data_IF_667405893578
#
_entry.id   IF_667405893578
#
_cell.length_a   1.000
_cell.length_b   1.000
_cell.length_c   1.000
_cell.angle_alpha   90.00
_cell.angle_beta   90.00
_cell.angle_gamma   90.00
#
_symmetry.space_group_name_H-M   'P 1'
#
loop_
_entity.id
_entity.type
_entity.pdbx_description
1 polymer ?
#
# COMPACT_ATOMS: atom_id res chain seq x y z
N UNK A 1 -18.43 40.98 -22.17
CA UNK A 1 -17.67 40.15 -22.31
C UNK A 1 -16.52 40.11 -21.34
N UNK A 2 -16.01 40.63 -20.96
CA UNK A 2 -14.66 40.59 -19.87
C UNK A 2 -14.82 39.91 -18.56
N UNK A 3 -16.19 40.34 -18.11
CA UNK A 3 -16.75 39.00 -16.48
C UNK A 3 -16.70 37.74 -16.74
N UNK A 4 -17.30 37.39 -18.23
CA UNK A 4 -17.70 36.09 -18.24
C UNK A 4 -16.13 34.97 -18.65
N UNK A 5 -15.48 36.04 -19.29
CA UNK A 5 -14.22 35.45 -19.61
C UNK A 5 -13.75 34.60 -17.74
N UNK A 6 -13.34 36.07 -16.65
CA UNK A 6 -13.15 35.92 -15.73
C UNK A 6 -13.63 34.45 -15.02
N UNK A 7 -15.01 34.41 -14.98
CA UNK A 7 -15.74 33.31 -14.82
C UNK A 7 -15.60 32.12 -15.34
N UNK A 8 -15.26 31.50 -16.32
CA UNK A 8 -14.66 30.76 -17.36
C UNK A 8 -13.61 30.43 -16.87
N UNK A 9 -12.70 30.78 -16.65
CA UNK A 9 -11.24 31.20 -16.40
C UNK A 9 -10.65 30.62 -14.83
N UNK A 10 -11.72 31.34 -13.77
CA UNK A 10 -12.08 30.93 -12.38
C UNK A 10 -12.32 29.23 -12.22
N UNK A 11 -13.60 28.73 -12.94
CA UNK A 11 -14.04 27.65 -13.02
C UNK A 11 -13.44 26.56 -13.86
N UNK A 12 -12.61 26.64 -14.51
CA UNK A 12 -11.61 25.54 -15.19
C UNK A 12 -10.54 25.72 -13.65
N UNK A 13 -10.06 26.72 -13.78
CA UNK A 13 -8.93 26.34 -12.53
C UNK A 13 -9.48 25.38 -11.07
N UNK A 14 -10.48 25.54 -10.96
CA UNK A 14 -11.27 25.17 -9.75
C UNK A 14 -11.39 23.66 -9.96
N UNK A 15 -11.76 23.28 -11.33
CA UNK A 15 -11.79 21.80 -11.66
C UNK A 15 -10.59 21.20 -11.94
N UNK A 16 -9.60 22.19 -12.31
CA UNK A 16 -8.38 21.25 -12.14
C UNK A 16 -7.62 21.02 -11.19
N UNK A 17 -7.87 21.92 -9.87
CA UNK A 17 -7.59 22.11 -8.71
C UNK A 17 -7.94 20.44 -8.16
N UNK A 18 -9.37 20.40 -8.30
CA UNK A 18 -10.53 19.17 -7.79
C UNK A 18 -9.93 17.98 -8.28
N UNK A 19 -9.30 17.99 -9.81
CA UNK A 19 -9.23 16.65 -10.21
C UNK A 19 -8.01 16.36 -10.02
N UNK A 20 -6.94 17.60 -9.74
CA UNK A 20 -5.28 17.46 -8.98
C UNK A 20 -5.56 16.40 -7.25
N UNK A 21 -6.64 17.22 -6.47
CA UNK A 21 -6.64 16.80 -5.35
C UNK A 21 -7.51 15.37 -5.31
N UNK A 22 -8.76 15.32 -5.76
CA UNK A 22 -9.12 13.72 -6.20
C UNK A 22 -7.94 12.31 -6.74
N UNK A 23 -7.17 13.10 -7.78
CA UNK A 23 -6.19 12.11 -7.82
C UNK A 23 -5.26 11.79 -6.70
N UNK A 24 -4.35 12.85 -6.21
CA UNK A 24 -3.91 12.40 -5.08
C UNK A 24 -4.27 11.73 -3.58
N UNK A 25 -5.52 11.89 -3.69
CA UNK A 25 -6.78 10.83 -2.55
C UNK A 25 -6.79 9.82 -2.70
N UNK A 26 -7.07 9.35 -4.18
CA UNK A 26 -7.04 7.94 -4.82
C UNK A 26 -5.91 7.08 -4.46
N UNK A 27 -4.49 7.60 -5.06
CA UNK A 27 -3.51 7.75 -5.03
C UNK A 27 -3.02 6.87 -2.86
N UNK A 28 -3.40 8.00 -2.13
CA UNK A 28 -2.62 7.89 -1.21
C UNK A 28 -4.01 6.77 -0.38
N UNK A 29 -4.85 6.63 -0.57
CA UNK A 29 -6.47 5.54 -0.11
C UNK A 29 -5.54 4.31 -0.77
N UNK A 30 -5.31 4.30 -2.40
CA UNK A 30 -4.94 2.78 -2.54
C UNK A 30 -3.45 2.23 -2.04
N UNK A 31 -2.71 2.85 -1.08
CA UNK A 31 -1.42 2.71 -0.89
C UNK A 31 -1.44 2.03 0.63
N UNK A 32 -2.55 3.31 1.32
CA UNK A 32 -2.99 2.51 2.84
C UNK A 32 -4.13 1.07 2.70
N UNK A 33 -5.22 1.49 1.74
CA UNK A 33 -5.48 -0.20 1.53
C UNK A 33 -4.29 -1.34 1.64
N UNK A 34 -3.52 -1.01 0.75
CA UNK A 34 -3.01 -2.04 0.68
C UNK A 34 -1.32 -2.18 1.76
N UNK A 35 -1.68 -1.44 2.34
CA UNK A 35 -0.63 -1.70 3.55
C UNK A 35 -1.83 -2.41 4.59
N UNK A 36 -3.42 -2.13 4.53
CA UNK A 36 -4.08 -2.76 5.86
C UNK A 36 -4.23 -4.15 5.36
N UNK A 37 -3.96 -4.17 4.03
CA UNK A 37 -3.86 -5.82 3.38
C UNK A 37 -2.99 -6.59 3.65
N UNK A 38 -1.81 -6.00 3.70
CA UNK A 38 -0.40 -6.25 3.99
C UNK A 38 -0.74 -6.96 5.78
N UNK A 39 -1.03 -5.88 6.32
CA UNK A 39 -1.25 -6.53 7.92
C UNK A 39 -1.85 -7.52 7.68
N UNK A 40 -3.10 -7.48 7.38
CA UNK A 40 -4.41 -8.69 7.48
C UNK A 40 -3.43 -9.95 7.11
N UNK A 41 -2.53 -10.16 6.19
CA UNK A 41 -2.23 -11.68 5.43
C UNK A 41 -1.14 -11.86 6.18
N UNK A 42 -0.37 -10.76 7.24
CA UNK A 42 0.92 -11.33 8.16
C UNK A 42 0.24 -11.69 9.38
N UNK A 43 -0.54 -11.20 10.07
CA UNK A 43 -1.33 -11.66 11.05
C UNK A 43 -2.12 -12.64 11.06
N UNK A 44 -3.29 -13.15 10.48
CA UNK A 44 -4.01 -13.53 9.35
C UNK A 44 -3.32 -15.23 9.25
N UNK A 45 -2.31 -15.66 8.87
CA UNK A 45 -0.91 -16.22 8.26
C UNK A 45 -0.80 -17.66 9.84
N UNK A 46 -1.18 -17.65 10.68
CA UNK A 46 -1.22 -18.02 11.55
C UNK A 46 -1.22 -20.01 11.91
N UNK A 47 -0.77 -20.60 10.03
CA UNK A 47 -0.27 -21.95 9.67
C UNK A 47 0.73 -21.92 8.85
N UNK A 48 0.86 -20.27 7.87
CA UNK A 48 1.22 -20.13 6.36
C UNK A 48 2.73 -20.09 6.99
N UNK A 49 3.95 -20.36 5.94
CA UNK A 49 5.22 -20.40 6.08
C UNK A 49 5.61 -19.45 5.17
N UNK A 50 6.90 -18.49 6.18
CA UNK A 50 6.90 -17.05 5.37
C UNK A 50 7.13 -17.49 4.28
N UNK A 51 7.66 -18.01 3.19
CA UNK A 51 7.78 -18.29 1.87
C UNK A 51 6.23 -17.66 1.33
N UNK A 52 4.81 -18.60 2.10
CA UNK A 52 3.99 -18.74 1.73
C UNK A 52 3.15 -17.29 1.56
N UNK A 53 3.71 -16.38 2.95
CA UNK A 53 3.48 -15.29 3.42
C UNK A 53 3.93 -13.86 2.16
N UNK A 54 5.36 -13.96 1.54
CA UNK A 54 6.01 -12.93 0.44
C UNK A 54 5.15 -13.18 -0.40
N UNK A 55 5.27 -14.77 -0.88
CA UNK A 55 4.32 -15.03 -2.42
C UNK A 55 3.13 -14.12 -1.72
N UNK A 56 2.19 -14.30 -1.43
CA UNK A 56 0.94 -13.57 -0.97
C UNK A 56 0.70 -11.98 -1.33
N UNK A 57 1.92 -11.67 -0.57
CA UNK A 57 2.08 -10.05 -0.66
C UNK A 57 2.37 -9.82 -2.32
N UNK A 58 3.53 -10.65 -2.32
CA UNK A 58 3.85 -9.92 -4.13
C UNK A 58 2.76 -10.18 -4.88
N UNK A 59 1.68 -10.97 -4.63
CA UNK A 59 0.49 -10.87 -5.41
C UNK A 59 -0.55 -9.50 -5.10
N UNK A 60 -0.28 -8.91 -4.30
CA UNK A 60 -0.75 -7.68 -3.84
C UNK A 60 -1.79 -7.16 -5.41
N UNK A 61 -0.96 -6.94 -6.35
CA UNK A 61 -0.74 -6.45 -7.42
C UNK A 61 -2.13 -6.84 -8.34
N UNK A 62 -2.47 -8.18 -8.55
CA UNK A 62 -3.24 -9.48 -8.84
C UNK A 62 -4.87 -8.70 -8.40
N UNK A 63 -4.85 -8.53 -7.45
CA UNK A 63 -6.07 -7.87 -6.79
C UNK A 63 -7.01 -6.67 -6.94
N UNK A 64 -8.17 -6.57 -7.18
CA UNK A 64 -8.90 -5.55 -7.73
C UNK A 64 -9.01 -4.42 -7.32
N UNK A 65 -8.32 -3.57 -7.22
CA UNK A 65 -8.15 -2.09 -6.83
C UNK A 65 -6.61 -1.97 -6.81
N UNK A 66 -5.69 -2.54 -6.85
CA UNK A 66 -4.51 -2.75 -6.42
C UNK A 66 -3.44 -2.50 -7.70
N UNK A 67 -3.72 -2.69 -8.92
CA UNK A 67 -3.05 -3.05 -10.04
C UNK A 67 -1.99 -1.90 -10.87
N UNK A 68 -1.99 -1.08 -9.49
CA UNK A 68 -1.07 0.32 -9.71
C UNK A 68 -0.21 0.26 -8.59
N UNK A 69 -0.41 -0.49 -7.85
CA UNK A 69 0.38 -0.63 -6.37
C UNK A 69 1.65 -1.78 -6.43
N UNK A 70 2.68 -2.13 -6.62
CA UNK A 70 3.93 -2.28 -6.54
C UNK A 70 4.55 -3.23 -5.11
N UNK A 71 4.71 -4.54 -5.29
CA UNK A 71 5.83 -4.89 -4.10
C UNK A 71 7.39 -4.59 -4.64
N UNK A 72 7.85 -3.66 -4.18
CA UNK A 72 9.26 -3.71 -4.14
C UNK A 72 10.03 -3.96 -3.63
N UNK A 73 9.92 -4.70 -2.48
CA UNK A 73 10.78 -5.79 -1.47
C UNK A 73 10.18 -6.50 -0.17
N UNK A 74 10.22 -7.32 0.15
CA UNK A 74 9.47 -8.05 1.25
C UNK A 74 10.99 -8.32 1.56
N UNK A 75 10.92 -8.27 3.51
CA UNK A 75 12.08 -9.08 3.87
C UNK A 75 11.24 -9.09 5.00
N UNK A 76 11.81 -10.86 5.72
CA UNK A 76 11.15 -10.83 7.02
C UNK A 76 12.64 -10.63 7.89
N UNK A 77 13.05 -10.40 9.45
CA UNK A 77 13.29 -11.03 10.56
C UNK A 77 12.81 -11.71 11.86
N UNK A 78 13.40 -12.23 12.03
CA UNK A 78 13.11 -12.82 14.04
C UNK A 78 13.55 -11.87 14.23
N UNK A 79 12.54 -11.60 15.25
CA UNK A 79 12.98 -11.04 16.47
C UNK A 79 13.32 -11.86 17.92
N UNK A 80 14.96 -12.04 18.03
CA UNK A 80 15.72 -13.07 19.04
C UNK A 80 15.56 -14.07 18.56
N UNK A 81 15.78 -15.19 19.47
CA UNK A 81 16.38 -16.82 19.03
C UNK A 81 15.32 -17.48 19.06
N UNK A 82 14.03 -16.87 18.64
CA UNK A 82 12.78 -17.65 18.38
C UNK A 82 11.53 -17.56 17.52
N UNK A 83 11.36 -18.21 16.07
CA UNK A 83 10.32 -17.92 15.06
C UNK A 83 9.37 -17.56 15.61
N UNK A 84 8.97 -17.58 16.54
CA UNK A 84 7.49 -17.22 17.24
C UNK A 84 7.47 -15.55 17.10
N UNK A 85 8.38 -14.84 16.96
CA UNK A 85 8.46 -12.99 16.96
C UNK A 85 8.85 -12.85 15.45
N UNK A 86 8.15 -12.28 14.69
CA UNK A 86 9.11 -11.54 13.44
C UNK A 86 8.31 -10.33 12.95
N UNK A 87 9.05 -9.44 12.51
CA UNK A 87 8.93 -8.67 11.81
C UNK A 87 9.26 -8.55 10.33
N UNK A 88 8.11 -8.01 9.50
CA UNK A 88 8.01 -8.14 8.06
C UNK A 88 8.42 -6.78 7.74
N UNK A 89 9.16 -6.10 6.87
CA UNK A 89 9.55 -4.69 6.19
C UNK A 89 9.01 -5.05 4.61
N UNK A 90 8.23 -4.15 4.41
CA UNK A 90 7.92 -4.21 3.12
C UNK A 90 7.22 -3.01 2.81
N UNK A 91 8.11 -3.36 1.22
CA UNK A 91 7.61 -1.22 0.76
C UNK A 91 7.25 -1.98 -1.08
N UNK A 92 6.06 -0.76 -0.72
CA UNK A 92 4.98 -0.60 -1.64
C UNK A 92 5.58 0.37 -2.89
N UNK A 93 5.10 0.67 -4.05
CA UNK A 93 5.25 1.38 -4.49
C UNK A 93 3.98 1.77 -5.41
N UNK A 94 3.50 2.95 -5.65
CA UNK A 94 1.99 3.43 -6.37
C UNK A 94 2.82 3.87 -7.85
N UNK A 95 2.83 3.15 -8.93
CA UNK A 95 3.20 3.02 -10.20
C UNK A 95 2.36 4.62 -10.99
N UNK A 96 1.74 5.34 -10.43
CA UNK A 96 1.07 6.20 -10.98
C UNK A 96 1.93 7.53 -10.31
N UNK A 97 2.37 7.76 -9.38
CA UNK A 97 3.27 9.10 -8.63
C UNK A 97 4.40 8.50 -8.33
N UNK A 98 5.00 7.45 -8.74
CA UNK A 98 6.44 6.65 -8.67
C UNK A 98 6.84 7.00 -6.59
N UNK A 99 5.61 6.77 -6.07
CA UNK A 99 5.87 6.84 -4.88
C UNK A 99 5.47 5.72 -4.00
N UNK A 100 6.93 5.34 -2.65
CA UNK A 100 7.06 4.43 -2.38
C UNK A 100 7.06 4.72 -0.85
N UNK A 101 6.09 3.19 -0.25
CA UNK A 101 5.96 4.05 1.37
C UNK A 101 6.86 2.23 1.87
N UNK A 102 7.56 2.41 2.73
CA UNK A 102 7.87 1.24 3.65
C UNK A 102 7.50 1.02 4.73
N UNK A 103 7.20 0.00 5.39
CA UNK A 103 6.22 -0.01 6.68
C UNK A 103 6.85 -1.74 6.75
N UNK A 104 6.61 -1.61 8.74
CA UNK A 104 7.18 -2.82 9.21
C UNK A 104 5.54 -3.31 10.07
N UNK A 105 5.66 -4.79 9.48
CA UNK A 105 4.43 -5.73 10.62
C UNK A 105 5.03 -6.81 11.24
N UNK A 106 4.46 -6.26 12.22
CA UNK A 106 5.03 -8.05 13.58
C UNK A 106 3.68 -8.45 13.19
N UNK A 107 4.83 -9.91 13.54
CA UNK A 107 4.10 -10.95 13.37
C UNK A 107 4.21 -11.93 15.28
N UNK A 108 3.33 -12.48 15.61
CA UNK A 108 3.35 -13.80 16.82
C UNK A 108 2.53 -14.16 16.33
N UNK A 109 3.36 -15.86 16.18
CA UNK A 109 2.55 -16.95 15.77
C UNK A 109 3.40 -18.12 16.78
N UNK A 110 2.49 -17.94 18.09
CA UNK A 110 2.79 -18.76 19.21
C UNK A 110 2.83 -20.70 18.89
N UNK A 111 2.96 -20.81 17.78
CA UNK A 111 3.00 -22.25 16.98
C UNK A 111 4.19 -22.56 15.93
N UNK A 112 4.80 -21.69 15.81
CA UNK A 112 6.25 -21.50 15.18
C UNK A 112 7.44 -22.72 15.78
N UNK A 113 7.51 -23.55 15.48
CA UNK A 113 8.33 -24.59 15.73
C UNK A 113 9.66 -24.31 15.30
#
# INVERSE_FOLDING_TARGET
>A
MAIMALLIVSGVALIIQYRGMSARLEVVTNLHSAKLMVESIVRNSNRVSEENISSQIQKLSEYPGFGEVEVVDVESEELGSSAEKRVFRVVLRDKRVSREEEFYVYRYDPYAK
#
